data_IF_087646761171
#
_entry.id   IF_087646761171
#
_cell.length_a   1.000
_cell.length_b   1.000
_cell.length_c   1.000
_cell.angle_alpha   90.00
_cell.angle_beta   90.00
_cell.angle_gamma   90.00
#
_symmetry.space_group_name_H-M   'P 1'
#
loop_
_entity.id
_entity.type
_entity.pdbx_description
1 polymer ?
#
# COMPACT_ATOMS: atom_id res chain seq x y z
N UNK A 1 14.84 -13.66 17.63
CA UNK A 1 14.77 -12.68 17.09
C UNK A 1 14.37 -12.07 15.48
N UNK A 2 14.99 -13.15 14.73
CA UNK A 2 14.33 -13.30 13.01
C UNK A 2 13.31 -13.83 13.10
N UNK A 3 12.81 -15.22 13.87
CA UNK A 3 11.23 -15.54 13.79
C UNK A 3 10.22 -14.25 14.53
N UNK A 4 10.87 -13.37 15.45
CA UNK A 4 9.39 -12.53 16.02
C UNK A 4 9.55 -11.36 14.85
N UNK A 5 10.36 -11.03 14.55
CA UNK A 5 10.50 -9.66 13.08
C UNK A 5 9.37 -10.68 12.21
N UNK A 6 9.50 -11.56 11.22
CA UNK A 6 9.27 -12.38 10.50
C UNK A 6 7.59 -12.86 10.85
N UNK A 7 7.40 -13.04 12.06
CA UNK A 7 6.02 -13.42 12.47
C UNK A 7 5.04 -11.82 12.00
N UNK A 8 5.69 -10.36 13.37
CA UNK A 8 5.32 -9.42 13.34
C UNK A 8 4.88 -8.93 11.67
N UNK A 9 6.22 -8.84 10.78
CA UNK A 9 6.02 -8.18 8.90
C UNK A 9 4.47 -8.97 8.95
N UNK A 10 4.76 -10.67 8.76
CA UNK A 10 3.46 -11.39 8.27
C UNK A 10 2.49 -10.74 9.01
N UNK A 11 1.65 -10.64 10.01
CA UNK A 11 0.66 -9.95 10.61
C UNK A 11 0.04 -9.03 10.36
N UNK A 12 1.41 -7.99 10.25
CA UNK A 12 0.78 -6.69 9.45
C UNK A 12 0.79 -6.98 8.09
N UNK A 13 1.55 -7.42 7.34
CA UNK A 13 0.91 -7.74 5.73
C UNK A 13 -0.59 -8.34 5.91
N UNK A 14 -0.90 -9.18 6.73
CA UNK A 14 -2.48 -10.07 7.06
C UNK A 14 -3.67 -8.82 7.16
N UNK A 15 -2.70 -8.00 8.12
CA UNK A 15 -4.05 -6.61 8.66
C UNK A 15 -4.17 -5.81 7.29
N UNK A 16 -3.00 -5.37 6.58
CA UNK A 16 -3.07 -4.40 5.82
C UNK A 16 -3.69 -5.05 4.51
N UNK A 17 -4.12 -6.06 4.50
CA UNK A 17 -4.43 -7.06 3.22
C UNK A 17 -6.13 -6.86 3.32
N UNK A 18 -6.20 -6.87 4.79
CA UNK A 18 -7.94 -6.97 5.11
C UNK A 18 -8.25 -6.23 4.94
N UNK A 19 -8.02 -4.92 5.44
CA UNK A 19 -7.75 -3.82 5.16
C UNK A 19 -8.16 -3.08 4.15
N UNK A 20 -7.21 -3.58 3.08
CA UNK A 20 -7.09 -3.17 1.67
C UNK A 20 -8.62 -3.89 0.69
N UNK A 21 -8.61 -5.40 1.09
CA UNK A 21 -10.14 -6.36 0.98
C UNK A 21 -11.33 -5.28 1.16
N UNK A 22 -11.43 -4.90 2.49
CA UNK A 22 -12.35 -4.46 2.71
C UNK A 22 -12.99 -2.86 2.63
N UNK A 23 -12.14 -1.87 2.52
CA UNK A 23 -11.85 -0.75 2.32
C UNK A 23 -12.22 -0.41 0.44
N UNK A 24 -11.27 -1.40 -0.32
CA UNK A 24 -11.26 -1.62 -1.98
C UNK A 24 -12.79 -1.80 -2.98
N UNK A 25 -13.76 -1.88 -1.76
CA UNK A 25 -14.96 -1.78 -2.91
C UNK A 25 -15.21 -0.70 -2.68
N UNK A 26 -15.47 -0.17 -1.67
CA UNK A 26 -16.22 1.81 -1.50
C UNK A 26 -15.44 2.31 -2.31
N UNK A 27 -13.70 1.95 -2.06
CA UNK A 27 -13.20 2.90 -2.80
C UNK A 27 -13.68 2.99 -4.48
N UNK A 28 -13.46 1.91 -5.18
CA UNK A 28 -14.12 1.23 -6.63
C UNK A 28 -15.38 2.02 -6.70
N UNK A 29 -16.13 1.94 -5.92
CA UNK A 29 -17.90 2.73 -6.58
C UNK A 29 -17.64 3.88 -6.95
N UNK A 30 -16.39 4.80 -6.18
CA UNK A 30 -16.20 6.40 -6.46
C UNK A 30 -15.01 6.60 -7.41
N UNK A 31 -14.64 5.68 -7.74
CA UNK A 31 -13.41 5.42 -9.49
C UNK A 31 -14.73 5.31 -10.60
N UNK A 32 -16.02 4.37 -10.51
CA UNK A 32 -16.80 4.09 -11.42
C UNK A 32 -17.67 5.21 -11.28
N UNK A 33 -17.70 6.78 -10.47
CA UNK A 33 -18.74 7.48 -10.71
C UNK A 33 -18.65 7.93 -11.92
N UNK A 34 -19.68 8.23 -12.78
CA UNK A 34 -19.36 8.88 -14.36
C UNK A 34 -19.69 10.46 -13.54
N UNK A 35 -18.86 11.35 -14.17
CA UNK A 35 -19.00 12.72 -13.91
C UNK A 35 -20.33 12.79 -14.65
N UNK A 36 -21.06 13.74 -14.08
CA UNK A 36 -22.61 14.33 -14.79
C UNK A 36 -21.91 15.64 -15.54
N UNK A 37 -22.95 15.95 -16.04
CA UNK A 37 -23.25 17.16 -17.96
C UNK A 37 -23.14 18.35 -16.67
N UNK A 38 -24.15 18.17 -15.56
CA UNK A 38 -24.47 19.54 -14.43
C UNK A 38 -23.93 18.95 -13.37
N UNK A 39 -23.06 20.34 -12.74
CA UNK A 39 -22.32 19.86 -11.25
C UNK A 39 -23.11 19.88 -10.00
N UNK A 40 -23.95 20.75 -9.90
CA UNK A 40 -25.57 20.53 -9.48
C UNK A 40 -25.59 18.99 -9.03
N UNK A 41 -26.02 18.20 -9.78
CA UNK A 41 -26.22 16.29 -9.91
C UNK A 41 -25.28 16.05 -8.95
N UNK A 42 -23.63 16.30 -9.04
CA UNK A 42 -22.54 15.88 -8.47
C UNK A 42 -22.22 16.29 -6.72
N UNK A 43 -22.70 17.31 -6.59
CA UNK A 43 -22.92 17.46 -4.90
C UNK A 43 -23.18 16.40 -4.05
N UNK A 44 -24.17 15.06 -4.03
CA UNK A 44 -24.01 14.03 -3.36
C UNK A 44 -22.75 13.02 -3.99
N UNK A 45 -22.68 12.93 -5.14
CA UNK A 45 -21.13 12.04 -5.07
C UNK A 45 -20.31 12.45 -4.30
N UNK A 46 -19.98 13.56 -4.61
CA UNK A 46 -18.47 14.57 -4.24
C UNK A 46 -18.58 14.19 -2.57
N UNK A 47 -19.93 14.51 -2.08
CA UNK A 47 -19.60 14.17 -0.45
C UNK A 47 -19.71 12.50 0.08
N UNK A 48 -20.40 11.58 -0.58
CA UNK A 48 -19.71 10.12 -0.59
C UNK A 48 -18.48 10.11 -0.58
N UNK A 49 -18.09 10.91 -2.08
CA UNK A 49 -16.43 10.50 -2.17
C UNK A 49 -15.51 11.25 -1.30
N UNK A 50 -15.87 12.59 -0.51
CA UNK A 50 -14.96 13.04 0.65
C UNK A 50 -15.18 12.15 1.98
N UNK A 51 -16.39 11.49 2.79
CA UNK A 51 -16.66 10.60 3.38
C UNK A 51 -15.61 9.38 3.38
N UNK A 52 -15.48 8.76 1.79
CA UNK A 52 -15.51 7.52 1.58
C UNK A 52 -13.07 7.46 1.44
N UNK A 53 -13.08 9.54 1.42
CA UNK A 53 -11.85 9.93 1.21
C UNK A 53 -11.30 9.70 2.06
N UNK A 54 -11.69 10.29 3.44
CA UNK A 54 -11.58 10.63 4.81
C UNK A 54 -11.65 9.40 5.92
N UNK A 55 -12.45 8.58 5.53
CA UNK A 55 -12.78 7.75 6.31
C UNK A 55 -11.92 5.96 6.35
N UNK A 56 -11.89 5.75 4.59
CA UNK A 56 -11.27 4.99 4.44
C UNK A 56 -9.89 5.03 3.54
N UNK A 57 -10.34 5.58 2.35
CA UNK A 57 -8.96 5.88 1.91
C UNK A 57 -7.21 6.27 2.32
N UNK A 58 -7.79 7.35 3.55
CA UNK A 58 -6.79 8.06 3.65
C UNK A 58 -5.97 7.17 4.86
N UNK A 59 -6.65 6.86 6.20
CA UNK A 59 -6.38 5.80 7.19
C UNK A 59 -5.94 4.69 5.90
N UNK A 60 -5.58 3.83 5.50
CA UNK A 60 -5.52 2.83 4.27
C UNK A 60 -3.90 3.56 4.09
N UNK A 61 -4.09 4.40 3.42
CA UNK A 61 -2.73 5.08 2.80
C UNK A 61 -1.48 4.93 3.75
N UNK A 62 -1.93 6.00 5.24
CA UNK A 62 -1.45 6.35 6.09
C UNK A 62 -0.65 4.88 6.46
N UNK A 63 -1.40 3.54 7.03
CA UNK A 63 -1.21 2.69 7.15
C UNK A 63 0.15 1.88 6.39
N UNK A 64 -0.65 1.46 5.19
CA UNK A 64 0.68 1.09 4.45
C UNK A 64 1.62 1.92 4.30
N UNK A 65 1.81 3.39 4.42
CA UNK A 65 3.70 4.19 4.03
C UNK A 65 4.09 4.01 6.03
N UNK A 66 3.23 3.94 6.44
CA UNK A 66 3.90 4.10 7.98
C UNK A 66 5.09 2.45 7.82
N UNK A 67 3.90 1.17 8.02
CA UNK A 67 4.44 -0.44 7.67
C UNK A 67 5.66 0.01 7.09
N UNK A 68 5.30 0.13 6.01
CA UNK A 68 6.20 0.74 5.09
C UNK A 68 7.71 0.92 5.09
N UNK A 69 7.45 1.73 6.00
CA UNK A 69 8.58 2.92 6.37
C UNK A 69 9.32 2.29 7.88
N UNK A 70 8.79 1.81 8.77
CA UNK A 70 9.13 0.53 9.13
C UNK A 70 10.40 -0.37 9.03
N UNK A 71 9.23 -1.19 8.12
CA UNK A 71 10.35 -2.39 7.48
C UNK A 71 11.54 -2.01 6.40
N UNK A 72 11.03 -0.62 5.69
CA UNK A 72 12.49 -0.18 4.83
C UNK A 72 13.71 0.01 5.55
N UNK A 73 13.98 0.32 7.06
CA UNK A 73 15.61 -0.15 6.81
C UNK A 73 16.54 -1.53 7.07
N UNK A 74 15.27 -2.16 7.36
CA UNK A 74 15.72 -3.59 7.81
C UNK A 74 15.45 -4.16 6.38
N UNK A 75 15.01 -3.94 5.59
CA UNK A 75 14.60 -4.86 4.45
C UNK A 75 16.25 -4.58 3.42
N UNK A 76 16.12 -3.09 3.73
CA UNK A 76 17.99 -2.43 3.04
C UNK A 76 18.86 -3.19 2.95
N UNK A 77 18.93 -3.37 5.01
CA UNK A 77 20.64 -3.91 5.69
C UNK A 77 20.42 -5.67 4.97
N UNK A 78 19.53 -5.81 5.24
CA UNK A 78 19.36 -7.49 4.22
C UNK A 78 20.05 -7.45 2.84
N UNK A 79 19.32 -6.96 1.99
CA UNK A 79 19.44 -6.48 0.72
C UNK A 79 20.96 -6.32 0.69
N UNK A 80 21.94 -5.36 1.67
CA UNK A 80 23.16 -5.12 1.74
C UNK A 80 24.37 -6.39 1.70
N UNK A 81 23.67 -7.21 3.29
CA UNK A 81 24.09 -8.52 3.48
C UNK A 81 24.10 -8.91 2.78
N UNK A 82 23.15 -9.42 1.95
CA UNK A 82 22.59 -10.29 0.67
C UNK A 82 24.31 -9.58 -0.45
N UNK A 83 24.06 -8.75 -0.67
CA UNK A 83 24.77 -8.43 -1.91
C UNK A 83 26.45 -8.35 -1.30
N UNK A 84 27.10 -8.09 0.05
CA UNK A 84 28.47 -8.62 -0.23
C UNK A 84 28.76 -9.83 0.31
N UNK A 85 27.99 -10.75 0.73
CA UNK A 85 27.83 -12.27 0.64
C UNK A 85 28.50 -12.59 -0.77
N UNK A 86 26.87 -12.16 -1.91
CA UNK A 86 27.69 -12.59 -3.38
C UNK A 86 28.35 -11.69 -4.12
N UNK A 87 29.52 -11.21 -3.33
CA UNK A 87 30.66 -10.51 -3.86
C UNK A 87 31.84 -11.18 -3.42
N UNK A 88 31.78 -11.35 -2.06
CA UNK A 88 32.88 -12.48 -1.73
C UNK A 88 33.09 -13.62 -1.63
N UNK A 89 32.12 -14.56 -1.97
CA UNK A 89 32.07 -15.84 -1.45
C UNK A 89 31.15 -16.53 -2.76
N UNK A 90 30.77 -15.67 -4.27
CA UNK A 90 29.90 -15.87 -5.43
C UNK A 90 29.31 -16.88 -4.72
N UNK A 91 28.52 -17.39 -5.99
CA UNK A 91 27.19 -18.62 -5.90
C UNK A 91 27.51 -19.70 -5.59
N UNK A 92 28.97 -20.06 -5.12
CA UNK A 92 29.96 -21.70 -5.06
C UNK A 92 29.65 -21.53 -3.09
N UNK A 93 29.28 -20.64 -3.04
CA UNK A 93 29.33 -20.96 -1.08
C UNK A 93 28.16 -20.32 -0.05
N UNK A 94 27.32 -19.98 -1.24
CA UNK A 94 25.64 -18.97 -0.59
C UNK A 94 24.95 -20.23 0.20
N UNK A 95 25.26 -19.85 1.91
CA UNK A 95 23.98 -20.66 2.82
C UNK A 95 22.95 -20.03 2.82
N UNK A 96 21.83 -20.51 1.80
CA UNK A 96 20.45 -19.94 1.82
C UNK A 96 19.83 -20.50 2.97
N UNK A 97 19.23 -18.94 3.64
CA UNK A 97 18.55 -18.71 5.10
C UNK A 97 17.31 -18.73 4.06
N UNK A 98 16.35 -19.57 4.30
CA UNK A 98 14.70 -19.81 4.20
C UNK A 98 14.29 -18.53 4.82
N UNK A 99 14.49 -18.07 6.46
CA UNK A 99 13.52 -17.26 7.15
C UNK A 99 13.99 -15.39 6.28
N UNK A 100 15.34 -15.56 6.14
CA UNK A 100 15.44 -14.47 5.37
C UNK A 100 14.99 -14.21 4.40
N UNK A 101 15.02 -15.34 3.25
CA UNK A 101 14.24 -15.25 1.81
C UNK A 101 12.72 -14.81 2.46
N UNK A 102 12.16 -15.26 3.57
CA UNK A 102 10.36 -15.32 3.87
C UNK A 102 10.02 -13.50 3.80
N UNK A 103 11.25 -13.26 5.45
CA UNK A 103 11.00 -12.15 5.57
C UNK A 103 11.10 -10.89 4.05
N UNK A 104 11.75 -11.46 3.62
CA UNK A 104 12.68 -10.03 1.93
C UNK A 104 11.36 -10.14 1.40
N UNK A 105 10.40 -11.53 0.49
CA UNK A 105 9.04 -11.74 0.39
C UNK A 105 8.10 -10.76 0.64
N UNK A 106 7.67 -11.11 2.26
CA UNK A 106 6.63 -10.11 2.93
C UNK A 106 6.94 -8.84 2.66
N UNK A 107 7.97 -8.32 2.58
CA UNK A 107 8.32 -6.86 2.91
C UNK A 107 7.93 -6.44 1.43
N UNK A 108 8.30 -7.35 0.31
CA UNK A 108 8.36 -7.04 -1.20
C UNK A 108 6.51 -6.82 -1.04
N UNK A 109 5.81 -7.37 -0.96
CA UNK A 109 4.49 -7.28 -0.40
C UNK A 109 3.80 -6.54 -0.05
N UNK A 110 4.48 -5.79 1.00
CA UNK A 110 4.07 -4.66 2.09
C UNK A 110 4.54 -3.61 0.98
N UNK A 111 5.66 -3.62 0.35
CA UNK A 111 5.74 -2.59 -0.76
C UNK A 111 4.89 -2.13 -2.06
N UNK A 112 4.53 -3.37 -2.21
CA UNK A 112 4.28 -3.42 -3.62
C UNK A 112 2.50 -2.81 -3.18
N UNK A 113 1.89 -3.34 -1.90
CA UNK A 113 0.64 -2.86 -1.55
C UNK A 113 1.07 -1.45 -1.53
N UNK A 114 2.13 -0.80 -0.80
CA UNK A 114 2.20 0.48 -0.88
C UNK A 114 2.09 1.47 -2.21
N UNK A 115 2.69 0.77 -2.73
CA UNK A 115 3.11 1.67 -4.63
C UNK A 115 1.44 1.62 -5.12
N UNK A 116 0.80 0.48 -4.61
CA UNK A 116 -0.76 0.58 -5.22
C UNK A 116 -1.22 1.04 -4.78
N UNK A 117 -1.52 1.39 -3.16
CA UNK A 117 -2.80 1.90 -2.45
C UNK A 117 -2.49 3.50 -2.55
N UNK A 118 -0.92 4.40 -3.12
CA UNK A 118 -0.64 5.36 -3.40
C UNK A 118 -0.91 5.83 -4.87
N UNK A 119 -1.11 5.08 -5.64
CA UNK A 119 -1.59 4.96 -7.34
C UNK A 119 -2.82 5.16 -6.90
N UNK A 120 -3.42 4.68 -6.17
CA UNK A 120 -5.16 4.78 -6.39
C UNK A 120 -5.59 5.84 -5.65
N UNK A 121 -4.61 6.40 -4.37
CA UNK A 121 -4.94 7.70 -3.74
C UNK A 121 -5.21 8.60 -5.41
N UNK A 122 -3.98 8.79 -6.22
CA UNK A 122 -3.98 9.78 -6.79
C UNK A 122 -4.85 9.69 -8.04
N UNK A 123 -5.17 8.46 -8.56
CA UNK A 123 -6.80 8.38 -9.16
C UNK A 123 -8.01 8.45 -8.64
N UNK A 124 -8.20 8.43 -7.29
CA UNK A 124 -9.14 9.06 -6.66
C UNK A 124 -9.35 10.33 -6.45
N UNK A 125 -8.11 11.29 -5.79
CA UNK A 125 -8.07 12.63 -5.87
C UNK A 125 -8.33 13.13 -7.70
N UNK A 126 -8.17 12.83 -8.66
CA UNK A 126 -7.82 12.91 -9.34
C UNK A 126 -9.57 12.83 -10.58
N UNK A 127 -10.29 12.02 -9.54
CA UNK A 127 -11.53 11.56 -10.10
C UNK A 127 -12.24 12.31 -9.42
N UNK A 128 -12.16 13.02 -7.66
CA UNK A 128 -13.02 13.54 -7.17
C UNK A 128 -12.55 15.11 -7.23
N UNK A 129 -11.45 15.78 -8.09
CA UNK A 129 -11.40 17.04 -9.24
C UNK A 129 -12.57 16.97 -9.97
N UNK A 130 -12.71 15.87 -10.87
CA UNK A 130 -13.40 15.87 -11.78
C UNK A 130 -14.71 15.47 -11.36
N UNK A 131 -15.76 15.35 -10.02
CA UNK A 131 -16.81 15.27 -9.63
C UNK A 131 -17.41 16.49 -8.63
N UNK A 132 -15.81 17.46 -8.79
CA UNK A 132 -16.19 18.63 -8.28
C UNK A 132 -17.31 19.42 -8.43
N UNK A 133 -18.45 19.86 -7.57
CA UNK A 133 -19.21 20.64 -7.55
C UNK A 133 -18.99 22.01 -8.13
N UNK A 134 -17.56 22.93 -7.39
CA UNK A 134 -17.55 23.91 -7.66
C UNK A 134 -15.97 24.03 -8.76
N UNK A 135 -16.57 23.67 -10.03
CA UNK A 135 -16.24 23.21 -11.04
C UNK A 135 -16.33 24.60 -12.45
N UNK A 136 -17.15 25.16 -11.74
CA UNK A 136 -17.59 26.66 -12.58
C UNK A 136 -16.60 27.57 -12.65
#
# INVERSE_FOLDING_TARGET
MMNDLLSASSILLAILTALYGFFYPSINEVLLIKPSTHPVDDKRNYAKAKETRNTRLIPLMIGTIVISLVFLPEFLNQMVICYDLLIEHGFQKLSYDTLIATFMVVCFFIFLLTINTVNIFFKYVSKMKKINPDRS
#
